data_IF_473277902339
#
_entry.id   IF_473277902339
#
_cell.length_a   1.000
_cell.length_b   1.000
_cell.length_c   1.000
_cell.angle_alpha   90.00
_cell.angle_beta   90.00
_cell.angle_gamma   90.00
#
_symmetry.space_group_name_H-M   'P 1'
#
loop_
_entity.id
_entity.type
_entity.pdbx_description
1 polymer ?
#
# COMPACT_ATOMS: atom_id res chain seq x y z
N UNK A 1 -19.18 2.88 15.67
CA UNK A 1 -17.95 2.47 15.07
C UNK A 1 -17.67 2.94 13.56
N UNK A 2 -16.79 3.71 13.17
CA UNK A 2 -16.69 4.20 11.43
C UNK A 2 -16.22 2.90 11.26
N UNK A 3 -16.68 2.44 9.75
CA UNK A 3 -15.89 1.63 8.70
C UNK A 3 -14.99 2.09 8.43
N UNK A 4 -13.74 1.61 8.23
CA UNK A 4 -12.35 2.28 7.54
C UNK A 4 -12.69 3.10 6.07
N UNK A 5 -12.35 3.91 6.27
CA UNK A 5 -12.22 4.45 4.56
C UNK A 5 -10.69 4.32 4.12
N UNK A 6 -9.85 4.46 4.43
CA UNK A 6 -8.10 3.98 4.21
C UNK A 6 -7.50 3.07 5.04
N UNK A 7 -7.16 2.21 3.96
CA UNK A 7 -6.47 0.93 4.20
C UNK A 7 -5.04 1.10 3.73
N UNK A 8 -3.96 1.08 5.22
CA UNK A 8 -2.93 0.86 4.90
C UNK A 8 -2.00 -0.45 4.96
N UNK A 9 -1.66 -0.97 3.91
CA UNK A 9 -1.13 -1.89 3.67
C UNK A 9 0.54 -1.94 3.50
N UNK A 10 1.16 -3.18 4.11
CA UNK A 10 2.68 -2.96 3.79
C UNK A 10 3.29 -4.42 3.77
N UNK A 11 4.19 -4.89 3.03
CA UNK A 11 5.01 -6.22 2.30
C UNK A 11 4.98 -7.00 3.61
N UNK A 12 5.51 -6.03 4.95
CA UNK A 12 6.36 -6.48 6.32
C UNK A 12 6.36 -5.98 7.28
N UNK A 13 6.08 -6.61 8.55
CA UNK A 13 6.20 -6.03 9.42
C UNK A 13 7.07 -4.94 10.04
N UNK A 14 8.14 -4.76 9.38
CA UNK A 14 9.80 -4.39 9.47
C UNK A 14 8.83 -2.67 8.67
N UNK A 15 8.31 -2.61 7.87
CA UNK A 15 7.65 -1.34 7.23
C UNK A 15 6.79 -0.42 8.64
N UNK A 16 6.81 -1.07 9.52
CA UNK A 16 5.30 -0.14 10.11
C UNK A 16 5.78 0.89 10.83
N UNK A 17 7.42 0.91 11.38
CA UNK A 17 8.63 1.95 11.37
C UNK A 17 8.52 3.28 10.91
N UNK A 18 8.14 3.05 8.93
CA UNK A 18 7.40 4.03 8.33
C UNK A 18 6.63 4.33 8.32
N UNK A 19 5.88 3.33 7.81
CA UNK A 19 4.09 3.84 7.51
C UNK A 19 3.24 4.42 8.72
N UNK A 20 3.86 3.66 9.88
CA UNK A 20 2.67 4.48 11.39
C UNK A 20 2.86 6.14 11.03
N UNK A 21 3.64 6.95 10.27
CA UNK A 21 3.41 7.92 10.02
C UNK A 21 2.13 8.45 9.00
N UNK A 22 1.78 7.85 8.55
CA UNK A 22 0.49 7.46 7.95
C UNK A 22 -0.85 7.67 8.65
N UNK A 23 -0.70 6.93 9.97
CA UNK A 23 -1.67 6.75 10.62
C UNK A 23 -1.88 7.88 12.03
N UNK A 24 -0.59 8.49 12.01
CA UNK A 24 -0.40 9.78 12.94
C UNK A 24 -1.74 10.82 12.07
N UNK A 25 -1.21 11.18 11.20
CA UNK A 25 -1.61 12.56 9.95
C UNK A 25 -3.47 11.77 9.95
N UNK A 26 -3.40 10.63 9.58
CA UNK A 26 -5.15 10.33 9.31
C UNK A 26 -5.83 10.37 10.57
N UNK A 27 -5.04 10.17 11.67
CA UNK A 27 -6.04 9.63 13.32
C UNK A 27 -6.41 11.65 13.46
N UNK A 28 -5.32 12.20 13.04
CA UNK A 28 -5.36 13.89 12.94
C UNK A 28 -6.58 14.70 12.52
N UNK A 29 -6.67 14.17 10.91
CA UNK A 29 -7.50 14.63 10.13
C UNK A 29 -9.11 13.75 10.49
N UNK A 30 -9.12 12.90 11.27
CA UNK A 30 -10.00 12.48 11.61
C UNK A 30 -10.37 11.01 10.93
N UNK A 31 -9.79 10.63 9.65
CA UNK A 31 -9.97 9.39 8.92
C UNK A 31 -9.69 8.21 9.43
N UNK A 32 -11.28 7.35 9.47
CA UNK A 32 -10.71 6.24 9.80
C UNK A 32 -10.01 5.37 9.10
N UNK A 33 -9.24 4.49 9.79
CA UNK A 33 -8.21 3.38 8.75
C UNK A 33 -8.18 2.42 9.33
N UNK A 34 -7.89 1.01 8.55
CA UNK A 34 -6.84 0.01 8.94
C UNK A 34 -6.23 0.04 8.57
N UNK A 35 -4.87 -1.24 9.19
CA UNK A 35 -3.68 -1.45 8.83
C UNK A 35 -3.37 -2.58 8.63
N UNK A 36 -2.38 -3.48 7.58
CA UNK A 36 -2.71 -5.06 7.26
C UNK A 36 -1.62 -5.09 7.37
N UNK A 37 -1.03 -6.09 7.15
CA UNK A 37 0.65 -6.50 6.76
C UNK A 37 -0.01 -7.88 5.38
N UNK A 38 0.50 -7.48 4.34
CA UNK A 38 0.34 -8.08 2.68
C UNK A 38 0.81 -7.83 2.13
N UNK A 39 1.53 -9.31 1.98
CA UNK A 39 2.94 -9.01 0.73
C UNK A 39 2.97 -9.70 -0.23
N UNK A 40 3.29 -9.03 -1.25
CA UNK A 40 2.81 -9.75 -2.94
C UNK A 40 3.36 -10.56 -3.25
N UNK A 41 4.67 -11.15 -2.51
CA UNK A 41 5.31 -12.15 -3.05
C UNK A 41 5.23 -13.36 -1.95
N UNK A 42 5.15 -13.23 -0.48
CA UNK A 42 4.93 -14.34 -0.13
C UNK A 42 3.34 -14.57 0.40
N UNK A 43 2.67 -13.61 0.42
CA UNK A 43 1.03 -14.27 0.49
C UNK A 43 0.04 -13.62 -0.92
N UNK A 44 0.50 -13.80 -2.15
CA UNK A 44 -0.05 -13.18 -3.13
C UNK A 44 -1.62 -13.32 -3.22
N UNK A 45 -1.92 -14.45 -2.49
CA UNK A 45 -3.68 -14.94 -2.31
C UNK A 45 -4.40 -13.99 -1.50
N UNK A 46 -3.60 -13.67 -0.48
CA UNK A 46 -3.77 -12.49 0.69
C UNK A 46 -3.99 -11.05 -0.25
N UNK A 47 -3.16 -10.94 -1.58
CA UNK A 47 -3.40 -9.66 -2.11
C UNK A 47 -4.32 -9.85 -2.65
N UNK A 48 -4.93 -10.33 -3.53
CA UNK A 48 -5.38 -10.88 -4.54
C UNK A 48 -7.00 -10.56 -3.63
N UNK A 49 -7.34 -11.42 -2.51
CA UNK A 49 -8.68 -11.18 -1.85
C UNK A 49 -8.93 -9.52 -1.42
N UNK A 50 -7.62 -9.26 -0.63
CA UNK A 50 -7.74 -7.62 -0.18
C UNK A 50 -7.48 -6.54 -1.37
N UNK A 51 -7.68 -7.19 -2.20
CA UNK A 51 -7.36 -5.51 -3.72
C UNK A 51 -8.42 -5.92 -4.67
N UNK A 52 -9.18 -6.90 -4.26
CA UNK A 52 -10.33 -7.19 -5.13
C UNK A 52 -11.78 -7.18 -4.43
N UNK A 53 -11.85 -6.92 -3.21
CA UNK A 53 -12.39 -6.83 -1.79
C UNK A 53 -12.84 -5.52 -0.95
N UNK A 54 -11.60 -4.55 -1.63
CA UNK A 54 -11.41 -3.57 -0.85
C UNK A 54 -12.66 -2.48 -0.78
N UNK A 55 -13.01 -2.21 -1.97
CA UNK A 55 -14.38 -1.36 -2.45
C UNK A 55 -15.34 -1.40 -1.93
N UNK A 56 -15.62 -3.09 -2.09
CA UNK A 56 -16.66 -3.82 -1.56
C UNK A 56 -16.81 -3.11 0.06
N UNK A 57 -15.97 -3.31 0.92
CA UNK A 57 -16.09 -3.47 2.46
C UNK A 57 -15.85 -1.93 2.88
N UNK A 58 -15.71 -0.90 1.81
CA UNK A 58 -15.95 1.03 1.99
C UNK A 58 -14.54 1.82 1.86
N UNK A 59 -13.64 0.60 1.64
CA UNK A 59 -12.40 1.74 1.42
C UNK A 59 -12.28 1.78 0.00
N UNK A 60 -11.67 3.19 0.47
CA UNK A 60 -11.84 4.97 -0.74
C UNK A 60 -10.31 4.78 -0.96
N UNK A 61 -9.16 4.84 -0.84
CA UNK A 61 -7.84 4.89 -0.59
C UNK A 61 -6.96 3.51 -0.24
N UNK A 62 -6.22 3.29 -1.32
CA UNK A 62 -5.73 2.36 -0.28
C UNK A 62 -3.56 2.94 -0.42
N UNK A 63 -3.26 2.70 0.71
CA UNK A 63 -1.84 3.31 0.79
C UNK A 63 -1.02 2.37 1.25
N UNK A 64 -0.17 1.97 0.37
CA UNK A 64 0.75 0.82 0.38
C UNK A 64 2.22 0.94 0.24
N UNK A 65 2.66 0.47 1.33
CA UNK A 65 4.24 0.47 1.38
C UNK A 65 5.18 -0.63 1.59
N UNK A 66 6.07 -0.87 0.72
CA UNK A 66 7.03 -1.87 -0.04
C UNK A 66 8.65 -1.43 0.32
N UNK A 67 9.52 -1.99 0.56
CA UNK A 67 10.95 -1.98 0.03
C UNK A 67 11.95 -2.78 -0.60
N UNK A 68 12.69 -2.53 -1.35
CA UNK A 68 13.66 -3.58 -2.08
C UNK A 68 12.34 -3.36 -4.03
N UNK A 69 12.83 -4.43 -4.02
CA UNK A 69 11.34 -4.77 -5.19
C UNK A 69 10.13 -4.67 -4.76
N UNK A 70 9.41 -3.83 -4.90
CA UNK A 70 8.32 -2.81 -4.01
C UNK A 70 6.91 -2.86 -4.82
N UNK A 71 6.73 -4.44 -5.09
CA UNK A 71 5.74 -4.41 -6.32
C UNK A 71 4.17 -4.16 -5.32
N UNK A 72 4.09 -4.25 -3.93
CA UNK A 72 2.83 -4.73 -3.43
C UNK A 72 1.91 -3.14 -4.33
N UNK A 73 2.60 -1.81 -4.34
CA UNK A 73 1.30 -1.22 -4.48
C UNK A 73 0.67 -1.04 -6.21
N UNK A 74 1.65 -1.45 -7.23
CA UNK A 74 1.19 -1.63 -8.01
C UNK A 74 0.86 -2.87 -8.36
N UNK A 75 1.06 -3.87 -8.04
CA UNK A 75 -0.24 -5.43 -8.42
C UNK A 75 -1.26 -5.02 -7.20
N UNK A 76 -1.92 -4.31 -6.25
CA UNK A 76 -2.64 -3.68 -5.62
C UNK A 76 -3.60 -3.04 -6.72
N UNK A 77 -2.85 -2.09 -7.42
CA UNK A 77 -3.40 -0.87 -8.60
C UNK A 77 -4.35 -1.77 -9.81
N UNK A 78 -3.69 -3.28 -9.82
CA UNK A 78 -3.92 -3.68 -10.97
C UNK A 78 -5.42 -4.32 -11.12
N UNK A 79 -5.56 -4.74 -9.81
CA UNK A 79 -7.05 -5.64 -8.77
C UNK A 79 -8.00 -4.64 -8.00
N UNK A 80 -8.15 -3.19 -8.03
CA UNK A 80 -9.10 -2.06 -8.00
C UNK A 80 -9.26 -1.09 -8.61
N UNK A 81 -10.02 -0.35 -8.63
CA UNK A 81 -10.23 0.87 -8.82
C UNK A 81 -9.99 1.88 -8.53
N UNK A 82 -9.41 1.31 -7.10
CA UNK A 82 -9.15 2.29 -5.95
C UNK A 82 -8.22 3.83 -6.28
N UNK A 83 -7.68 4.39 -5.82
CA UNK A 83 -6.39 5.15 -5.44
C UNK A 83 -5.44 4.46 -5.01
N UNK A 84 -4.38 4.21 -5.77
CA UNK A 84 -3.53 3.87 -4.84
C UNK A 84 -2.06 4.68 -4.89
N UNK A 85 -1.56 5.30 -3.22
CA UNK A 85 -0.62 6.13 -2.42
C UNK A 85 0.72 4.91 -2.06
N UNK A 86 1.73 5.11 -3.39
CA UNK A 86 2.85 4.06 -2.97
C UNK A 86 4.05 4.77 -1.88
N UNK A 87 3.94 3.91 -1.44
CA UNK A 87 5.14 4.64 -0.23
C UNK A 87 6.69 3.96 -0.14
N UNK A 88 7.56 4.30 -0.87
CA UNK A 88 8.82 3.85 -0.93
C UNK A 88 9.73 3.52 0.65
N UNK A 89 9.60 2.44 1.11
CA UNK A 89 10.48 2.12 2.20
C UNK A 89 12.02 2.08 2.14
N UNK A 90 12.77 2.53 2.88
CA UNK A 90 14.08 2.66 2.62
C UNK A 90 14.57 0.69 2.71
N UNK A 91 15.33 0.48 1.98
CA UNK A 91 15.77 -1.10 2.08
C UNK A 91 17.38 -0.89 2.04
N UNK A 92 17.86 -2.14 2.11
CA UNK A 92 19.90 -2.16 2.58
C UNK A 92 20.28 -2.31 1.30
N UNK A 93 19.67 -2.32 0.21
CA UNK A 93 20.69 -2.27 -1.56
C UNK A 93 20.90 -1.21 -1.31
N UNK A 94 19.71 -0.10 -1.94
CA UNK A 94 20.26 0.93 -2.59
C UNK A 94 19.12 2.08 -1.61
N UNK A 95 19.16 2.23 -0.42
CA UNK A 95 18.40 3.18 0.88
C UNK A 95 17.47 3.93 -0.11
N UNK A 96 16.51 2.82 -0.36
CA UNK A 96 14.67 3.49 -1.36
C UNK A 96 15.04 3.70 -2.96
N UNK A 97 16.06 3.80 -3.18
CA UNK A 97 16.20 3.82 -4.51
C UNK A 97 15.46 3.02 -5.20
N UNK A 98 15.67 1.79 -5.22
CA UNK A 98 14.98 0.68 -5.92
C UNK A 98 13.87 0.53 -5.37
N UNK A 99 13.49 0.95 -4.36
CA UNK A 99 11.67 0.70 -4.13
C UNK A 99 10.93 1.55 -4.77
N UNK A 100 11.55 3.06 -4.82
CA UNK A 100 11.07 4.01 -5.73
C UNK A 100 10.76 3.79 -7.05
N UNK A 101 12.04 3.34 -7.58
CA UNK A 101 11.76 2.94 -8.82
C UNK A 101 10.96 1.62 -9.54
N UNK A 102 10.71 0.76 -8.48
CA UNK A 102 9.54 -0.23 -8.45
C UNK A 102 8.47 0.38 -8.48
N UNK A 103 8.16 1.30 -8.15
CA UNK A 103 6.77 2.17 -8.07
C UNK A 103 6.32 2.84 -8.99
N UNK A 104 7.65 4.01 -9.57
CA UNK A 104 7.59 5.12 -10.51
C UNK A 104 7.14 4.60 -11.86
N UNK A 105 7.65 3.16 -12.50
CA UNK A 105 7.89 2.80 -13.18
C UNK A 105 6.41 1.37 -14.05
N UNK A 106 5.52 2.03 -14.07
CA UNK A 106 3.92 1.36 -13.82
C UNK A 106 3.30 1.38 -15.51
N UNK A 107 3.35 0.32 -16.11
CA UNK A 107 2.55 0.23 -17.45
C UNK A 107 1.41 1.08 -17.59
N UNK A 108 1.19 1.51 -18.61
CA UNK A 108 0.21 2.14 -19.10
C UNK A 108 -1.10 1.36 -18.74
N UNK A 109 -1.95 2.25 -18.12
CA UNK A 109 -3.12 1.78 -17.74
C UNK A 109 -3.82 1.19 -16.14
N UNK A 110 -2.42 1.41 -15.43
CA UNK A 110 -2.19 0.72 -14.07
C UNK A 110 -1.78 2.05 -13.78
N UNK A 111 -2.41 2.59 -12.73
CA UNK A 111 -1.84 4.30 -12.16
C UNK A 111 -1.43 4.33 -10.49
N UNK A 112 -0.29 4.02 -10.32
CA UNK A 112 0.04 4.64 -8.88
C UNK A 112 0.51 5.71 -8.26
N UNK A 113 -0.06 6.54 -7.38
CA UNK A 113 0.39 7.66 -6.91
C UNK A 113 1.73 7.95 -6.19
N UNK A 114 2.60 8.15 -6.10
CA UNK A 114 3.98 8.19 -5.32
C UNK A 114 4.80 9.07 -4.94
#
# INVERSE_FOLDING_TARGET
>A
MSKPLVSIIMGSQSDWETMQAATTVLSELGIPFETKVVSAHRTPARLVAFAEGAADQGIQVIIAGAGGAAHLAGMAASMTHLPVIAVPVSSHSLNGIDSLLSMVQMPRGVAVAC
#
